data_IF_656407684002
#
_entry.id   IF_656407684002
#
_cell.length_a   1.000
_cell.length_b   1.000
_cell.length_c   1.000
_cell.angle_alpha   90.00
_cell.angle_beta   90.00
_cell.angle_gamma   90.00
#
_symmetry.space_group_name_H-M   'P 1'
#
loop_
_entity.id
_entity.type
_entity.pdbx_description
1 polymer ?
#
# COMPACT_ATOMS: atom_id res chain seq x y z
N UNK A 1 43.10 -34.04 -7.13
CA UNK A 1 41.48 -33.96 -5.86
C UNK A 1 41.64 -32.99 -5.12
N UNK A 2 40.64 -31.73 -5.47
CA UNK A 2 40.57 -30.59 -4.32
C UNK A 2 39.17 -30.23 -4.72
N UNK A 3 38.42 -30.98 -4.42
CA UNK A 3 36.98 -30.70 -4.78
C UNK A 3 36.18 -29.62 -3.46
N UNK A 4 36.70 -28.24 -3.69
CA UNK A 4 35.85 -26.94 -3.19
C UNK A 4 35.36 -27.14 -3.08
N UNK A 5 33.80 -27.43 -2.34
CA UNK A 5 32.36 -27.62 -1.96
C UNK A 5 32.49 -26.31 -2.12
N UNK A 6 31.13 -26.05 -2.60
CA UNK A 6 30.49 -24.50 -3.21
C UNK A 6 29.78 -23.92 -2.22
N UNK A 7 29.93 -23.84 -0.84
CA UNK A 7 29.19 -23.09 0.04
C UNK A 7 30.20 -22.18 1.25
N UNK A 8 30.44 -21.45 0.81
CA UNK A 8 31.84 -20.48 1.56
C UNK A 8 31.39 -19.60 2.52
N UNK A 9 30.97 -20.32 3.46
CA UNK A 9 30.41 -18.78 4.86
C UNK A 9 29.51 -18.10 4.34
N UNK A 10 29.30 -16.97 5.62
CA UNK A 10 28.80 -15.88 5.28
C UNK A 10 29.39 -14.56 4.63
N UNK A 11 30.60 -15.51 4.53
CA UNK A 11 31.99 -13.90 3.95
C UNK A 11 32.56 -14.52 2.15
N UNK A 12 31.48 -15.40 1.68
CA UNK A 12 32.47 -16.25 0.64
C UNK A 12 33.50 -16.48 0.33
N UNK A 13 33.97 -16.87 1.68
CA UNK A 13 35.39 -17.53 1.94
C UNK A 13 36.50 -16.51 1.92
N UNK A 14 36.04 -15.35 1.50
CA UNK A 14 37.39 -13.80 1.72
C UNK A 14 37.31 -13.17 3.39
N UNK A 15 38.39 -14.12 4.14
CA UNK A 15 38.14 -13.08 5.40
C UNK A 15 38.72 -12.19 5.21
N UNK A 16 38.94 -11.34 4.37
CA UNK A 16 39.78 -10.32 3.93
C UNK A 16 38.50 -8.82 4.22
N UNK A 17 37.40 -9.17 3.90
CA UNK A 17 36.13 -8.87 3.92
C UNK A 17 36.14 -8.27 5.19
N UNK A 18 35.85 -9.25 6.31
CA UNK A 18 35.77 -9.20 7.86
C UNK A 18 36.01 -7.87 8.45
N UNK A 19 35.31 -6.93 8.79
CA UNK A 19 35.82 -5.88 9.78
C UNK A 19 36.85 -6.25 11.17
N UNK A 20 37.84 -5.89 10.96
CA UNK A 20 38.42 -6.11 12.72
C UNK A 20 37.67 -5.99 13.47
N UNK A 21 36.37 -5.51 14.07
CA UNK A 21 35.43 -5.53 15.04
C UNK A 21 33.86 -6.67 14.51
N UNK A 22 34.13 -7.35 13.35
CA UNK A 22 33.12 -8.17 13.01
C UNK A 22 33.23 -9.64 14.11
N UNK A 23 31.42 -9.92 15.11
CA UNK A 23 31.50 -10.39 15.90
C UNK A 23 30.73 -12.21 14.55
N UNK A 24 31.25 -12.93 15.06
CA UNK A 24 30.45 -14.22 14.13
C UNK A 24 30.37 -15.45 15.48
N UNK A 25 29.21 -15.65 14.68
CA UNK A 25 28.37 -16.97 15.10
C UNK A 25 28.69 -18.36 14.86
N UNK A 26 28.98 -19.42 15.29
CA UNK A 26 29.31 -20.75 14.86
C UNK A 26 27.78 -21.38 14.51
N UNK A 27 27.59 -21.62 13.07
CA UNK A 27 26.48 -21.95 12.87
C UNK A 27 25.98 -23.53 12.81
N UNK A 28 27.31 -24.16 14.27
CA UNK A 28 27.31 -25.57 14.75
C UNK A 28 26.68 -25.39 15.90
N UNK A 29 26.99 -24.40 16.76
CA UNK A 29 26.53 -24.57 17.90
C UNK A 29 26.50 -23.22 18.59
N UNK A 30 25.98 -22.57 18.01
CA UNK A 30 25.75 -20.74 18.42
C UNK A 30 26.39 -20.07 19.14
N UNK A 31 28.39 -20.49 19.30
CA UNK A 31 29.08 -19.64 20.06
C UNK A 31 29.16 -18.46 18.89
N UNK A 32 29.52 -17.09 19.92
CA UNK A 32 29.95 -15.83 19.22
C UNK A 32 31.64 -15.64 19.53
N UNK A 33 32.01 -15.38 18.41
CA UNK A 33 33.69 -15.52 18.45
C UNK A 33 33.55 -13.28 18.69
N UNK A 34 33.81 -12.67 19.36
CA UNK A 34 33.85 -11.23 19.42
C UNK A 34 35.43 -10.97 19.67
N UNK A 35 35.71 -10.05 19.00
CA UNK A 35 37.39 -9.81 19.02
C UNK A 35 37.54 -8.99 20.51
N UNK A 36 36.82 -8.79 20.81
CA UNK A 36 36.82 -7.83 21.94
C UNK A 36 37.31 -8.41 23.00
N UNK A 37 36.57 -10.18 23.13
CA UNK A 37 36.68 -10.77 24.28
C UNK A 37 38.24 -11.65 23.72
N UNK A 38 38.58 -11.87 22.25
CA UNK A 38 39.40 -13.23 22.23
C UNK A 38 38.97 -14.38 21.71
N UNK A 39 39.98 -14.97 22.34
CA UNK A 39 39.59 -16.82 22.64
C UNK A 39 40.38 -17.26 23.40
N UNK A 40 40.08 -17.58 25.08
CA UNK A 40 40.71 -18.24 26.20
C UNK A 40 41.55 -19.37 25.80
N UNK A 41 40.73 -20.23 25.41
CA UNK A 41 40.81 -22.10 24.78
C UNK A 41 42.09 -22.09 23.47
N UNK A 42 41.88 -21.04 23.22
CA UNK A 42 42.95 -21.18 22.09
C UNK A 42 44.51 -19.74 22.02
N UNK A 43 44.08 -19.10 23.37
CA UNK A 43 44.99 -18.72 23.95
C UNK A 43 45.34 -16.60 22.70
N UNK A 44 44.24 -16.57 22.31
CA UNK A 44 43.89 -15.67 21.45
C UNK A 44 43.54 -13.73 22.01
N UNK A 45 44.46 -13.31 22.06
CA UNK A 45 44.21 -12.26 23.36
C UNK A 45 43.06 -11.25 22.56
N UNK A 46 42.33 -10.62 23.75
CA UNK A 46 41.35 -9.41 23.65
C UNK A 46 42.08 -8.79 22.17
N UNK A 47 40.97 -8.20 21.77
CA UNK A 47 41.08 -7.20 20.39
C UNK A 47 41.89 -7.50 19.11
N UNK A 48 41.68 -9.30 18.86
CA UNK A 48 42.33 -10.32 17.58
C UNK A 48 41.30 -10.17 16.77
N UNK A 49 41.26 -9.75 15.86
CA UNK A 49 39.92 -9.90 14.84
C UNK A 49 40.13 -11.02 13.99
N UNK A 50 38.72 -11.52 13.61
CA UNK A 50 38.52 -12.97 12.96
C UNK A 50 39.49 -13.22 12.27
N UNK A 51 39.49 -11.94 11.42
CA UNK A 51 40.53 -12.06 10.10
C UNK A 51 42.30 -12.44 10.52
N UNK A 52 42.33 -12.07 11.11
CA UNK A 52 44.00 -12.17 12.07
C UNK A 52 44.12 -13.46 12.89
N UNK A 53 43.05 -14.42 12.73
CA UNK A 53 42.91 -15.69 13.44
C UNK A 53 43.71 -16.87 12.49
N UNK A 54 44.84 -17.71 13.48
CA UNK A 54 45.28 -18.42 12.71
C UNK A 54 44.91 -19.48 11.95
N UNK A 55 45.06 -19.89 10.64
CA UNK A 55 44.59 -20.95 9.79
C UNK A 55 44.00 -22.21 10.13
N UNK A 56 44.64 -22.87 11.34
CA UNK A 56 44.21 -23.95 11.84
C UNK A 56 43.22 -24.08 12.71
N UNK A 57 43.22 -22.67 13.70
CA UNK A 57 41.85 -22.36 14.69
C UNK A 57 40.74 -22.70 14.20
N UNK A 58 39.98 -23.54 15.16
CA UNK A 58 38.52 -24.07 15.35
C UNK A 58 37.76 -23.14 16.17
N UNK A 59 36.44 -23.47 16.38
CA UNK A 59 35.15 -23.12 17.29
C UNK A 59 35.83 -23.98 18.74
N UNK A 60 35.97 -23.54 19.49
CA UNK A 60 36.57 -23.65 20.77
C UNK A 60 35.04 -24.78 21.46
N UNK A 61 34.01 -24.79 20.71
CA UNK A 61 33.08 -25.46 21.51
C UNK A 61 32.87 -26.65 20.87
N UNK A 62 32.68 -26.49 19.81
CA UNK A 62 32.23 -27.68 18.57
C UNK A 62 33.31 -28.18 17.60
N UNK A 63 34.48 -27.65 17.79
CA UNK A 63 36.03 -27.65 16.88
C UNK A 63 35.30 -27.79 15.19
N UNK A 64 34.38 -26.97 14.87
CA UNK A 64 33.69 -26.13 14.01
C UNK A 64 34.83 -25.93 12.71
N UNK A 65 35.37 -25.82 11.59
CA UNK A 65 35.90 -24.75 10.56
C UNK A 65 35.24 -23.40 10.81
N UNK A 66 36.00 -22.56 10.49
CA UNK A 66 36.46 -20.79 10.51
C UNK A 66 34.80 -20.57 9.49
N UNK A 67 35.08 -21.56 8.21
CA UNK A 67 33.74 -21.38 7.45
C UNK A 67 32.49 -21.53 7.92
N UNK A 68 32.09 -22.32 9.21
CA UNK A 68 30.41 -22.39 9.87
C UNK A 68 30.47 -21.25 10.55
N UNK A 69 30.92 -20.21 10.27
CA UNK A 69 30.86 -18.76 11.23
C UNK A 69 30.07 -17.82 10.43
N UNK A 70 28.88 -17.47 10.54
CA UNK A 70 27.91 -16.46 10.40
C UNK A 70 28.46 -15.37 11.17
N UNK A 71 28.28 -14.19 10.28
CA UNK A 71 28.66 -12.50 10.87
C UNK A 71 27.35 -11.98 11.49
N UNK A 72 27.27 -12.22 12.55
CA UNK A 72 26.53 -11.07 13.13
C UNK A 72 26.20 -9.44 12.97
N UNK A 73 27.57 -8.58 13.54
CA UNK A 73 27.69 -7.18 13.40
C UNK A 73 28.96 -7.11 13.31
N UNK A 74 28.79 -5.87 12.33
CA UNK A 74 29.87 -4.99 11.82
C UNK A 74 30.43 -5.79 10.16
N UNK A 75 29.72 -5.24 9.55
CA UNK A 75 29.60 -5.70 8.13
C UNK A 75 30.58 -4.96 7.53
N UNK A 76 31.38 -5.69 6.59
CA UNK A 76 32.49 -5.65 5.77
C UNK A 76 32.92 -4.21 5.88
N UNK A 77 33.87 -3.09 6.34
CA UNK A 77 34.07 -1.96 6.20
C UNK A 77 33.91 -1.47 4.96
N UNK A 78 33.93 -1.75 4.05
CA UNK A 78 34.42 -1.16 2.73
C UNK A 78 33.55 -1.75 1.30
N UNK A 79 32.46 -2.06 1.48
CA UNK A 79 31.60 -2.85 0.14
C UNK A 79 31.03 -1.51 -0.04
N UNK A 80 30.62 -0.62 -0.62
CA UNK A 80 30.06 0.41 -1.58
C UNK A 80 28.50 0.34 -1.15
N UNK A 81 27.89 0.83 -0.57
CA UNK A 81 26.33 0.40 -0.18
C UNK A 81 25.41 -0.18 -2.15
N UNK A 82 26.03 0.51 -3.02
CA UNK A 82 25.89 0.24 -4.48
C UNK A 82 25.84 -1.24 -4.87
N UNK A 83 26.49 -1.78 -4.17
CA UNK A 83 26.75 -4.17 -4.37
C UNK A 83 26.02 -4.48 -3.28
N UNK A 84 25.24 -4.01 -2.48
CA UNK A 84 23.93 -4.54 -2.02
C UNK A 84 22.68 -4.86 -2.96
N UNK A 85 22.61 -6.12 -3.39
CA UNK A 85 21.35 -5.70 -4.25
C UNK A 85 20.14 -5.46 -3.37
N UNK A 86 19.75 -4.24 -3.79
CA UNK A 86 18.38 -4.10 -3.09
C UNK A 86 17.25 -5.04 -2.99
N UNK A 87 17.15 -5.50 -2.43
CA UNK A 87 15.50 -7.01 -2.48
C UNK A 87 14.49 -5.97 -2.62
N UNK A 88 14.37 -4.52 -2.82
CA UNK A 88 13.32 -3.70 -3.01
C UNK A 88 13.94 -3.07 -4.28
N UNK A 89 12.26 -2.64 -5.00
CA UNK A 89 12.04 -1.88 -6.31
C UNK A 89 12.68 -0.78 -6.31
N UNK A 90 14.07 -0.01 -7.11
CA UNK A 90 14.58 1.14 -7.00
C UNK A 90 13.33 2.20 -7.49
N UNK A 91 12.05 1.80 -8.48
CA UNK A 91 11.18 2.40 -8.26
C UNK A 91 10.46 2.87 -6.98
N UNK A 92 10.43 1.99 -5.90
CA UNK A 92 9.24 2.34 -4.92
C UNK A 92 10.39 3.07 -3.60
N UNK A 93 11.66 2.80 -3.70
CA UNK A 93 12.80 3.20 -3.15
C UNK A 93 12.25 4.71 -3.19
N UNK A 94 12.94 5.10 -4.54
CA UNK A 94 12.43 6.32 -5.40
C UNK A 94 11.38 7.46 -4.83
N UNK A 95 9.89 6.12 -4.78
CA UNK A 95 8.90 6.94 -3.89
C UNK A 95 8.56 6.92 -2.70
N UNK A 96 9.11 6.18 -1.95
CA UNK A 96 9.71 6.53 -0.55
C UNK A 96 10.41 7.60 0.04
N UNK A 97 11.47 8.03 -1.00
CA UNK A 97 12.40 9.09 -0.61
C UNK A 97 11.69 10.57 -0.60
N UNK A 98 11.11 10.57 -2.46
CA UNK A 98 10.21 11.41 -2.76
C UNK A 98 9.02 11.93 -2.15
N UNK A 99 7.88 10.81 -1.84
CA UNK A 99 6.79 10.77 -1.46
C UNK A 99 6.51 12.05 -0.35
N UNK A 100 7.12 11.93 0.38
CA UNK A 100 7.00 13.04 1.81
C UNK A 100 7.24 14.63 1.17
N UNK A 101 8.17 14.96 0.78
CA UNK A 101 8.19 16.27 0.50
C UNK A 101 7.35 16.71 -0.70
N UNK A 102 6.82 15.43 -1.58
CA UNK A 102 5.94 16.43 -2.34
C UNK A 102 4.59 16.18 -1.74
N UNK A 103 3.81 15.82 -1.08
CA UNK A 103 2.65 15.70 -0.40
C UNK A 103 2.69 16.86 0.71
N UNK A 104 3.63 17.33 1.58
CA UNK A 104 3.68 17.99 2.31
C UNK A 104 4.08 19.69 1.53
N UNK A 105 4.58 19.47 0.05
CA UNK A 105 4.23 21.18 -0.99
C UNK A 105 3.36 20.77 -1.29
N UNK A 106 1.96 19.98 -1.55
CA UNK A 106 1.04 19.58 -2.54
C UNK A 106 0.27 20.59 -1.03
N UNK A 107 0.34 19.77 0.24
CA UNK A 107 -1.19 20.15 0.92
C UNK A 107 -0.40 21.77 1.57
N UNK A 108 0.40 21.90 1.70
CA UNK A 108 1.27 23.58 2.40
C UNK A 108 0.47 24.29 1.51
N UNK A 109 1.00 24.27 -0.18
CA UNK A 109 -0.13 25.17 -0.80
C UNK A 109 -1.65 25.34 -1.08
N UNK A 110 -2.33 23.76 -0.98
CA UNK A 110 -3.92 23.34 -0.54
C UNK A 110 -4.20 24.58 0.57
N UNK A 111 -3.59 24.07 2.00
CA UNK A 111 -3.71 24.98 2.75
C UNK A 111 -3.71 26.93 2.44
N UNK A 112 -2.44 27.26 2.06
CA UNK A 112 -2.50 28.29 1.46
C UNK A 112 -3.72 29.45 0.84
N UNK A 113 -3.72 28.27 -0.23
CA UNK A 113 -4.36 29.26 -1.30
C UNK A 113 -6.07 28.68 -1.23
N UNK A 114 -6.84 27.64 -0.61
CA UNK A 114 -8.34 26.66 -0.65
C UNK A 114 -8.71 26.97 0.89
N UNK A 115 -7.77 26.24 2.14
CA UNK A 115 -8.22 26.22 3.33
C UNK A 115 -8.19 27.41 4.29
N UNK A 116 -7.19 28.23 4.00
CA UNK A 116 -7.50 29.58 4.80
C UNK A 116 -8.83 30.48 5.01
N UNK A 117 -8.72 30.61 6.41
CA UNK A 117 -9.94 30.77 7.19
C UNK A 117 -11.10 30.12 7.26
N UNK A 118 -11.42 28.94 6.74
CA UNK A 118 -12.06 27.90 6.78
C UNK A 118 -12.39 27.48 8.07
N UNK A 119 -13.60 27.26 8.78
CA UNK A 119 -13.71 26.79 10.01
C UNK A 119 -13.58 25.51 10.85
N UNK A 120 -13.43 24.73 10.09
CA UNK A 120 -12.51 23.61 10.42
C UNK A 120 -11.28 23.45 10.33
N UNK A 121 -10.77 24.56 10.02
CA UNK A 121 -8.90 24.64 9.95
C UNK A 121 -8.32 24.50 11.23
N UNK A 122 -7.92 24.07 11.96
CA UNK A 122 -6.73 24.08 13.07
C UNK A 122 -6.02 24.97 13.00
N UNK A 123 -5.83 26.15 13.16
CA UNK A 123 -4.47 26.93 12.99
C UNK A 123 -3.61 27.11 13.39
N UNK A 124 -3.41 26.02 14.57
CA UNK A 124 -1.58 25.69 15.26
C UNK A 124 -1.12 24.98 14.64
N UNK A 125 -1.91 23.77 13.36
CA UNK A 125 -1.04 23.02 12.55
C UNK A 125 -0.53 22.85 11.59
N UNK A 126 0.25 22.41 11.25
CA UNK A 126 0.78 22.69 9.42
C UNK A 126 0.51 21.29 8.98
N UNK A 127 1.41 21.28 7.52
CA UNK A 127 1.27 20.05 7.04
C UNK A 127 2.69 19.12 7.08
N UNK A 128 2.51 17.99 7.72
CA UNK A 128 4.06 17.39 7.77
C UNK A 128 3.55 15.58 7.54
N UNK A 129 4.38 15.07 6.48
CA UNK A 129 4.15 13.93 6.27
C UNK A 129 5.06 12.86 6.71
N UNK A 130 4.40 11.41 7.67
CA UNK A 130 5.61 11.00 8.87
C UNK A 130 5.17 9.54 8.46
N UNK A 131 6.26 8.73 8.94
CA UNK A 131 6.17 6.97 8.94
C UNK A 131 6.32 6.48 7.39
N UNK A 132 6.17 7.15 6.46
CA UNK A 132 6.70 6.82 5.40
C UNK A 132 6.97 5.34 5.52
N UNK A 133 7.16 4.18 5.01
CA UNK A 133 7.48 2.80 4.47
C UNK A 133 7.10 2.50 3.84
N UNK A 134 7.99 1.15 3.41
CA UNK A 134 8.05 0.12 2.50
C UNK A 134 6.89 -1.31 3.63
N UNK A 135 5.61 -1.66 2.97
CA UNK A 135 5.56 -3.13 3.16
C UNK A 135 4.18 -3.25 2.15
N UNK A 136 4.40 -4.51 2.15
CA UNK A 136 3.51 -5.57 1.29
C UNK A 136 3.64 -5.01 -0.21
N UNK A 137 5.16 -4.61 -0.46
CA UNK A 137 5.72 -4.27 -2.01
C UNK A 137 4.91 -2.89 -2.22
N UNK A 138 4.57 -2.27 -1.22
CA UNK A 138 3.82 -0.30 -1.25
C UNK A 138 4.28 0.61 -0.43
N UNK A 139 4.59 1.57 -0.88
CA UNK A 139 4.83 2.94 -0.08
C UNK A 139 3.57 3.78 0.44
N UNK A 140 4.06 3.38 2.13
CA UNK A 140 2.60 4.11 2.73
C UNK A 140 3.01 4.75 4.03
N UNK A 141 2.65 5.74 4.63
CA UNK A 141 2.39 6.58 5.76
C UNK A 141 1.75 7.85 6.05
N UNK A 142 1.64 8.25 6.75
CA UNK A 142 0.41 9.38 7.14
C UNK A 142 0.97 10.71 7.28
N UNK A 143 -0.69 11.15 6.42
CA UNK A 143 -0.24 13.02 6.26
C UNK A 143 -1.20 13.52 7.10
N UNK A 144 -0.44 14.37 7.89
CA UNK A 144 -0.84 15.22 9.15
C UNK A 144 -1.23 16.57 8.11
N UNK A 145 -2.75 17.56 8.57
CA UNK A 145 -2.83 18.54 7.91
C UNK A 145 -3.89 19.42 8.77
N UNK A 146 -4.09 20.07 8.96
CA UNK A 146 -4.87 21.34 9.59
C UNK A 146 -6.24 20.30 9.70
N UNK A 147 -6.73 20.01 9.03
CA UNK A 147 -7.84 19.62 9.20
C UNK A 147 -8.39 18.45 8.89
N UNK A 148 -7.54 17.18 8.38
CA UNK A 148 -7.56 15.77 8.69
C UNK A 148 -5.98 15.10 9.12
N UNK A 149 -5.77 13.69 9.69
CA UNK A 149 -4.66 13.07 9.56
C UNK A 149 -5.42 11.79 8.62
N UNK A 150 -4.84 11.68 7.63
CA UNK A 150 -5.16 10.51 7.33
C UNK A 150 -3.62 9.33 6.63
N UNK A 151 -4.16 7.74 6.68
CA UNK A 151 -2.76 7.22 6.14
C UNK A 151 -2.85 7.51 4.60
N UNK A 152 -1.84 7.49 4.12
CA UNK A 152 -1.42 7.71 2.58
C UNK A 152 -1.11 6.27 2.13
N UNK A 153 -1.45 5.62 0.62
CA UNK A 153 -1.05 4.63 0.32
C UNK A 153 -0.46 4.96 -1.04
N UNK A 154 0.41 4.87 -2.04
CA UNK A 154 0.63 4.78 -3.12
C UNK A 154 0.74 3.37 -3.97
N UNK A 155 0.72 4.02 -5.18
CA UNK A 155 0.83 2.68 -6.48
C UNK A 155 1.87 2.07 -5.89
N UNK A 156 2.11 0.65 -6.58
CA UNK A 156 3.04 -0.54 -6.59
C UNK A 156 3.13 -0.57 -8.63
N UNK A 157 4.53 -1.07 -8.94
CA UNK A 157 4.64 -1.47 -9.97
C UNK A 157 3.62 -2.18 -10.63
N UNK A 158 2.60 -3.41 -9.65
CA UNK A 158 1.46 -3.96 -10.35
C UNK A 158 0.16 -3.41 -10.52
N UNK A 159 0.14 -2.41 -9.91
CA UNK A 159 -0.88 -1.59 -10.16
C UNK A 159 -1.40 -1.16 -11.49
N UNK A 160 -2.67 -1.38 -11.77
CA UNK A 160 -2.88 -0.84 -12.67
C UNK A 160 -4.01 0.73 -12.48
N UNK A 161 -3.53 1.91 -12.28
CA UNK A 161 -4.68 3.06 -11.45
C UNK A 161 -4.86 3.74 -12.17
N UNK A 162 -4.41 3.52 -13.71
CA UNK A 162 -5.17 4.67 -14.94
C UNK A 162 -5.88 5.03 -14.93
N UNK A 163 -7.12 4.05 -14.52
CA UNK A 163 -8.73 4.37 -13.69
C UNK A 163 -9.22 4.59 -13.16
N UNK A 164 -8.33 4.66 -12.15
CA UNK A 164 -8.45 4.91 -10.71
C UNK A 164 -9.61 6.40 -10.55
N UNK A 165 -11.06 6.14 -10.04
CA UNK A 165 -11.66 6.90 -9.93
C UNK A 165 -11.81 7.65 -8.51
N UNK A 166 -11.30 9.37 -8.41
CA UNK A 166 -11.85 9.86 -7.07
C UNK A 166 -12.89 9.75 -6.40
N UNK A 167 -12.99 9.42 -5.31
CA UNK A 167 -14.02 8.90 -3.97
C UNK A 167 -14.20 7.48 -4.57
N UNK A 168 -13.61 6.47 -5.10
CA UNK A 168 -13.83 4.94 -5.02
C UNK A 168 -13.17 4.62 -4.08
N UNK A 169 -13.93 3.67 -3.13
CA UNK A 169 -13.89 2.71 -2.27
C UNK A 169 -13.21 1.50 -2.52
N UNK A 170 -12.27 1.40 -1.58
CA UNK A 170 -11.46 -0.18 -1.46
C UNK A 170 -11.56 -0.61 0.21
N UNK A 171 -12.23 -1.97 0.29
CA UNK A 171 -11.18 -2.38 1.38
C UNK A 171 -9.73 -3.13 1.55
N UNK A 172 -8.89 -2.50 2.65
CA UNK A 172 -8.08 -3.16 2.57
C UNK A 172 -7.41 -3.50 3.74
N UNK A 173 -7.08 -4.99 4.35
CA UNK A 173 -6.52 -5.79 5.13
C UNK A 173 -5.32 -5.44 5.58
N UNK A 174 -5.11 -5.31 6.85
CA UNK A 174 -3.89 -5.28 7.86
C UNK A 174 -4.00 -5.69 9.49
N UNK A 175 -3.07 -6.81 9.30
CA UNK A 175 -2.93 -7.15 10.77
C UNK A 175 -4.04 -7.18 11.63
N UNK A 176 -3.82 -6.03 11.68
CA UNK A 176 -4.67 -5.01 13.05
C UNK A 176 -5.90 -4.93 12.19
N UNK A 177 -6.81 -5.01 11.27
CA UNK A 177 -7.91 -5.08 10.71
C UNK A 177 -8.34 -4.59 9.30
N UNK A 178 -9.60 -4.62 8.94
CA UNK A 178 -9.54 -4.16 7.55
C UNK A 178 -9.95 -2.69 7.32
N UNK A 179 -9.67 -1.84 6.82
CA UNK A 179 -9.52 -0.19 6.43
C UNK A 179 -10.37 0.20 5.04
N UNK A 180 -11.10 0.90 5.33
CA UNK A 180 -11.10 1.58 4.07
C UNK A 180 -10.50 2.70 3.85
N UNK A 181 -10.08 2.67 2.50
CA UNK A 181 -9.15 3.63 1.68
C UNK A 181 -10.26 3.96 0.36
N UNK A 182 -10.44 5.43 0.25
CA UNK A 182 -10.99 6.28 -0.65
C UNK A 182 -9.33 6.74 -1.62
N UNK A 183 -9.58 6.18 -3.06
CA UNK A 183 -9.28 7.04 -4.10
C UNK A 183 -9.47 7.98 -4.28
N UNK A 184 -8.09 8.62 -4.62
CA UNK A 184 -7.65 10.50 -4.92
C UNK A 184 -6.95 9.91 -6.21
N UNK A 185 -7.05 11.00 -7.20
CA UNK A 185 -6.11 11.83 -7.64
C UNK A 185 -5.76 12.59 -8.38
N UNK A 186 -4.99 13.57 -8.16
CA UNK A 186 -4.91 14.36 -8.29
C UNK A 186 -3.28 14.99 -8.82
N UNK A 187 -3.30 15.69 -9.71
CA UNK A 187 -2.48 15.94 -11.13
C UNK A 187 -1.24 16.16 -10.01
N UNK A 188 -0.70 16.91 -8.94
CA UNK A 188 0.12 17.42 -8.56
C UNK A 188 0.86 16.34 -7.47
N UNK A 189 0.07 15.28 -6.90
CA UNK A 189 0.45 14.39 -6.04
C UNK A 189 0.57 13.20 -6.72
N UNK A 190 -0.18 12.74 -8.28
CA UNK A 190 -0.39 11.52 -8.37
C UNK A 190 -1.50 11.00 -7.94
N UNK A 191 -1.79 9.46 -8.48
CA UNK A 191 -3.04 8.62 -7.65
C UNK A 191 -2.37 8.32 -6.35
N UNK A 192 -3.22 8.00 -5.26
CA UNK A 192 -3.43 7.74 -4.29
C UNK A 192 -4.27 7.25 -3.53
N UNK A 193 -3.98 6.17 -2.15
CA UNK A 193 -5.51 5.89 -1.74
C UNK A 193 -5.56 6.31 -0.60
N UNK A 194 -6.47 7.38 0.15
CA UNK A 194 -6.58 7.30 1.54
C UNK A 194 -7.33 7.13 2.49
N UNK A 195 -7.23 6.41 4.15
CA UNK A 195 -7.68 6.34 4.70
C UNK A 195 -7.78 7.13 5.79
N UNK A 196 -9.28 7.88 6.26
CA UNK A 196 -9.29 9.03 7.01
C UNK A 196 -8.62 8.65 8.74
N UNK A 197 -8.19 8.80 9.41
CA UNK A 197 -7.82 8.61 10.83
C UNK A 197 -8.54 9.56 11.76
N UNK A 198 -8.44 11.08 11.69
CA UNK A 198 -8.96 11.81 12.45
C UNK A 198 -9.32 12.99 11.41
N UNK A 199 -10.47 13.86 11.54
CA UNK A 199 -11.17 14.62 11.09
C UNK A 199 -12.83 14.73 11.84
N UNK A 200 -12.47 16.45 12.47
CA UNK A 200 -11.88 17.11 12.36
C UNK A 200 -10.72 17.59 13.14
N UNK A 201 -9.28 17.83 12.85
CA UNK A 201 -7.90 18.14 13.66
C UNK A 201 -8.21 19.25 15.12
N UNK A 202 -9.39 19.15 15.55
CA UNK A 202 -9.18 20.07 16.84
C UNK A 202 -8.97 19.30 18.19
N UNK A 203 -9.17 17.93 17.81
CA UNK A 203 -8.32 17.21 19.48
C UNK A 203 -6.62 17.88 18.97
N UNK A 204 -6.19 17.70 18.70
CA UNK A 204 -4.67 18.21 18.62
C UNK A 204 -4.36 19.76 18.72
N UNK A 205 -3.43 19.56 20.07
CA UNK A 205 -3.40 21.48 20.73
C UNK A 205 -2.09 21.66 20.18
N UNK A 206 -1.02 20.89 19.49
CA UNK A 206 0.41 21.13 19.18
C UNK A 206 0.43 19.98 17.84
N UNK A 207 1.48 20.68 17.22
CA UNK A 207 2.07 19.81 15.84
C UNK A 207 2.81 18.65 16.34
N UNK A 208 3.18 18.76 17.86
CA UNK A 208 4.16 17.59 18.49
C UNK A 208 3.56 16.32 18.60
N UNK A 209 2.18 16.70 19.34
CA UNK A 209 1.18 16.01 19.58
C UNK A 209 0.46 15.00 18.16
N UNK A 210 0.27 15.85 17.20
CA UNK A 210 -0.59 15.36 15.79
C UNK A 210 0.52 14.36 15.34
N UNK A 211 2.23 14.81 15.17
CA UNK A 211 2.95 14.21 14.66
C UNK A 211 3.03 12.97 15.72
N UNK A 212 3.63 12.79 17.30
CA UNK A 212 3.84 11.55 17.79
C UNK A 212 2.74 10.74 17.24
N UNK A 213 1.13 10.71 17.43
CA UNK A 213 -0.02 10.28 17.15
C UNK A 213 0.10 9.67 16.20
N UNK A 214 0.25 9.98 14.66
CA UNK A 214 0.38 10.16 13.44
C UNK A 214 1.56 8.49 13.06
N UNK A 215 2.99 9.33 14.05
CA UNK A 215 3.97 7.96 13.87
C UNK A 215 3.70 6.86 14.68
N UNK A 216 2.46 6.72 15.94
CA UNK A 216 2.24 5.74 15.99
C UNK A 216 1.02 4.66 15.81
N UNK A 217 0.43 5.45 14.43
CA UNK A 217 -0.51 4.47 13.97
C UNK A 217 -0.01 3.39 13.06
N UNK A 218 1.17 3.76 12.20
CA UNK A 218 2.09 2.78 11.48
C UNK A 218 2.11 1.51 12.30
N UNK A 219 3.08 1.83 13.36
CA UNK A 219 3.12 0.24 14.31
C UNK A 219 1.83 -0.39 14.72
N UNK A 220 0.85 0.72 15.16
CA UNK A 220 -0.91 0.11 15.85
C UNK A 220 -1.15 -0.73 14.46
N UNK A 221 -1.12 -0.07 13.26
CA UNK A 221 -2.00 -0.85 11.93
C UNK A 221 -1.36 -2.04 11.79
N UNK A 222 -0.07 -2.38 11.89
CA UNK A 222 0.59 -3.18 11.65
C UNK A 222 0.60 -4.60 12.57
N UNK A 223 0.67 -3.96 13.92
CA UNK A 223 0.76 -5.28 15.07
C UNK A 223 -1.20 -5.82 15.39
N UNK A 224 -0.81 -7.42 15.41
CA UNK A 224 -1.68 -8.04 14.83
C UNK A 224 -2.65 -7.93 16.36
N UNK A 225 -2.12 -7.97 17.56
CA UNK A 225 -2.65 -7.63 18.81
C UNK A 225 -3.72 -6.01 18.73
N UNK A 226 -3.75 -5.47 18.07
CA UNK A 226 -4.75 -4.56 17.80
C UNK A 226 -5.76 -4.61 16.88
N UNK A 227 -5.66 -6.16 16.65
CA UNK A 227 -7.37 -6.83 16.06
C UNK A 227 -8.55 -6.41 16.63
N UNK A 228 -9.16 -6.19 16.90
CA UNK A 228 -10.37 -5.68 17.53
C UNK A 228 -10.97 -7.46 17.34
N UNK A 229 -11.11 -8.82 17.89
CA UNK A 229 -12.16 -9.18 17.50
C UNK A 229 -13.75 -8.69 17.09
N UNK A 230 -14.10 -8.63 16.19
CA UNK A 230 -15.60 -8.15 15.88
C UNK A 230 -15.88 -6.75 16.34
N UNK A 231 -15.71 -6.06 14.93
CA UNK A 231 -16.73 -5.90 14.60
C UNK A 231 -17.75 -6.32 13.37
N UNK A 232 -18.98 -6.48 14.48
CA UNK A 232 -20.17 -7.35 13.48
C UNK A 232 -20.52 -6.57 12.04
N UNK A 233 -20.17 -5.26 11.97
CA UNK A 233 -20.50 -4.43 11.31
C UNK A 233 -19.12 -4.39 10.16
N UNK A 234 -17.87 -5.29 10.09
CA UNK A 234 -17.03 -5.27 9.13
C UNK A 234 -17.36 -6.94 8.45
N UNK A 235 -17.66 -8.23 9.45
CA UNK A 235 -18.44 -9.24 8.91
C UNK A 235 -19.55 -8.92 8.40
N UNK A 236 -20.57 -7.92 8.78
CA UNK A 236 -21.95 -7.53 7.81
C UNK A 236 -21.67 -7.09 6.59
N UNK A 237 -20.78 -6.38 6.31
CA UNK A 237 -20.12 -5.08 4.70
C UNK A 237 -19.06 -6.59 4.19
N UNK A 238 -18.47 -7.15 4.68
CA UNK A 238 -17.83 -8.42 3.88
C UNK A 238 -18.71 -9.19 3.59
N UNK A 239 -19.94 -9.73 4.16
CA UNK A 239 -20.91 -10.41 3.64
C UNK A 239 -21.32 -9.70 2.37
N UNK A 240 -21.81 -8.49 2.37
CA UNK A 240 -22.89 -7.83 1.68
C UNK A 240 -22.11 -7.40 0.44
N UNK A 241 -20.68 -7.09 1.11
CA UNK A 241 -20.22 -6.82 -0.85
C UNK A 241 -19.67 -8.45 -1.33
N UNK A 242 -19.42 -9.11 -0.45
CA UNK A 242 -20.02 -10.36 -1.74
C UNK A 242 -20.78 -11.00 -2.34
N UNK A 243 -21.67 -10.87 -1.35
CA UNK A 243 -23.44 -11.42 -2.01
C UNK A 243 -23.42 -9.95 -3.66
N UNK A 244 -22.91 -8.67 -3.58
CA UNK A 244 -23.14 -7.83 -4.16
C UNK A 244 -22.30 -8.27 -5.49
N UNK A 245 -20.65 -8.56 -4.74
CA UNK A 245 -19.83 -9.32 -6.28
C UNK A 245 -20.76 -10.38 -6.66
N UNK A 246 -21.29 -11.22 -6.02
CA UNK A 246 -22.01 -12.74 -6.65
C UNK A 246 -22.83 -12.44 -7.75
N UNK A 247 -23.66 -11.10 -7.15
CA UNK A 247 -24.86 -10.66 -8.18
C UNK A 247 -24.04 -10.25 -9.06
N UNK A 248 -23.67 -9.50 -9.46
CA UNK A 248 -22.60 -8.38 -10.08
C UNK A 248 -21.96 -9.77 -11.34
N UNK A 249 -20.91 -10.66 -10.27
CA UNK A 249 -20.83 -11.83 -11.68
C UNK A 249 -21.72 -12.90 -11.85
N UNK A 250 -22.81 -13.07 -11.76
CA UNK A 250 -24.34 -13.92 -11.96
C UNK A 250 -24.51 -12.82 -13.44
N UNK A 251 -25.27 -11.57 -13.04
CA UNK A 251 -25.68 -10.43 -13.74
C UNK A 251 -24.28 -10.49 -15.19
N UNK A 252 -23.04 -10.31 -14.93
CA UNK A 252 -22.04 -10.47 -16.01
C UNK A 252 -22.09 -11.29 -16.68
N UNK A 253 -21.90 -12.51 -15.76
CA UNK A 253 -22.15 -14.11 -16.68
C UNK A 253 -23.28 -13.95 -17.39
N UNK A 254 -24.40 -14.01 -17.00
CA UNK A 254 -25.79 -13.68 -17.85
C UNK A 254 -25.43 -12.82 -18.98
N UNK A 255 -24.67 -11.83 -19.18
CA UNK A 255 -24.61 -10.86 -20.29
C UNK A 255 -23.78 -11.52 -21.38
N UNK A 256 -23.46 -12.72 -21.35
CA UNK A 256 -22.46 -13.71 -22.50
C UNK A 256 -23.18 -13.24 -23.48
N UNK A 257 -22.67 -13.18 -24.96
CA UNK A 257 -23.80 -12.88 -25.78
C UNK A 257 -24.71 -13.95 -26.58
N UNK A 258 -25.46 -14.56 -26.00
CA UNK A 258 -26.28 -15.80 -27.17
C UNK A 258 -25.95 -15.76 -28.41
N UNK A 259 -25.30 -17.16 -28.69
CA UNK A 259 -25.45 -17.50 -30.37
C UNK A 259 -26.68 -16.72 -31.24
N UNK A 260 -26.61 -15.89 -32.03
CA UNK A 260 -27.81 -15.52 -33.12
C UNK A 260 -28.93 -16.68 -33.82
N UNK A 261 -29.86 -16.63 -32.99
CA UNK A 261 -30.90 -16.78 -33.97
C UNK A 261 -32.19 -15.83 -34.40
N UNK A 262 -32.42 -16.06 -35.63
CA UNK A 262 -32.92 -14.50 -36.50
C UNK A 262 -33.80 -14.06 -36.03
N UNK A 263 -33.65 -12.61 -36.04
CA UNK A 263 -35.09 -12.32 -35.23
C UNK A 263 -36.75 -11.53 -36.27
N UNK A 264 -37.30 -12.52 -35.80
CA UNK A 264 -38.93 -12.04 -35.73
C UNK A 264 -39.37 -10.26 -35.57
N UNK A 265 -39.52 -9.75 -36.37
CA UNK A 265 -39.88 -8.54 -35.60
C UNK A 265 -40.51 -8.06 -34.60
N UNK A 266 -40.53 -7.57 -33.44
CA UNK A 266 -41.24 -6.95 -32.30
C UNK A 266 -42.07 -5.39 -33.01
N UNK A 267 -43.11 -4.79 -32.55
CA UNK A 267 -43.71 -3.75 -32.48
C UNK A 267 -43.39 -2.66 -31.40
N UNK A 268 -43.55 -1.83 -32.27
CA UNK A 268 -42.47 -0.47 -31.76
C UNK A 268 -43.44 0.15 -30.39
N UNK A 269 -42.32 0.46 -29.40
CA UNK A 269 -41.56 0.74 -27.95
C UNK A 269 -42.68 2.06 -27.87
N UNK A 270 -43.81 2.46 -26.96
CA UNK A 270 -44.50 3.32 -27.19
C UNK A 270 -43.66 4.33 -25.61
N UNK A 271 -43.13 5.50 -26.17
CA UNK A 271 -42.63 6.45 -25.52
C UNK A 271 -43.29 7.45 -24.24
N UNK A 272 -42.45 7.32 -23.02
CA UNK A 272 -42.87 8.16 -21.53
C UNK A 272 -43.58 9.07 -22.16
N UNK A 273 -43.78 10.11 -23.17
CA UNK A 273 -44.34 11.11 -23.59
C UNK A 273 -45.58 10.50 -24.35
N UNK A 274 -45.92 9.42 -24.58
CA UNK A 274 -47.19 9.39 -25.13
C UNK A 274 -48.09 9.09 -24.53
N UNK A 275 -47.73 8.24 -22.55
CA UNK A 275 -48.59 8.53 -21.46
C UNK A 275 -49.10 9.34 -20.82
N UNK A 276 -48.34 10.43 -20.86
CA UNK A 276 -48.81 12.02 -20.55
C UNK A 276 -49.09 12.78 -20.75
N UNK A 277 -49.31 12.67 -22.60
CA UNK A 277 -50.28 14.14 -22.69
C UNK A 277 -51.68 13.59 -23.33
N UNK A 278 -51.54 12.46 -24.00
CA UNK A 278 -52.21 11.74 -24.62
C UNK A 278 -51.94 11.79 -25.99
N UNK A 279 -52.47 10.93 -27.11
CA UNK A 279 -52.30 10.52 -28.61
C UNK A 279 -52.21 11.99 -29.08
N UNK A 280 -51.86 13.15 -29.59
CA UNK A 280 -51.77 14.41 -30.73
C UNK A 280 -52.65 13.62 -31.86
N UNK A 281 -54.10 13.54 -32.14
CA UNK A 281 -54.45 12.98 -33.84
C UNK A 281 -53.18 13.93 -34.68
N UNK A 282 -52.64 12.89 -35.60
CA UNK A 282 -51.96 14.07 -37.39
C UNK A 282 -52.80 14.19 -37.41
N UNK A 283 -52.39 15.21 -38.24
CA UNK A 283 -53.32 16.44 -39.22
C UNK A 283 -54.29 15.69 -40.33
N UNK A 284 -53.94 14.44 -40.90
CA UNK A 284 -54.45 13.75 -41.68
C UNK A 284 -56.00 13.63 -41.56
N UNK A 285 -56.55 13.13 -40.01
CA UNK A 285 -57.42 12.53 -40.05
C UNK A 285 -58.66 13.40 -39.20
N UNK A 286 -57.94 15.00 -39.49
CA UNK A 286 -59.28 15.46 -40.10
C UNK A 286 -59.69 16.61 -41.11
N UNK A 287 -59.34 15.94 -42.07
CA UNK A 287 -59.69 15.98 -43.56
C UNK A 287 -60.68 15.01 -43.75
N UNK A 288 -60.06 13.75 -43.64
CA UNK A 288 -61.43 12.41 -43.56
C UNK A 288 -62.73 12.87 -42.90
N UNK A 289 -62.79 13.46 -41.57
CA UNK A 289 -63.81 13.10 -40.81
C UNK A 289 -64.97 14.73 -41.39
N UNK A 290 -64.25 15.30 -41.98
CA UNK A 290 -64.82 16.87 -42.77
C UNK A 290 -65.99 16.70 -43.91
N UNK A 291 -65.92 15.53 -44.93
CA UNK A 291 -66.49 15.00 -46.13
C UNK A 291 -67.21 13.72 -45.84
N UNK A 292 -67.32 12.73 -44.65
CA UNK A 292 -68.74 12.18 -44.41
C UNK A 292 -69.74 13.19 -43.93
N UNK A 293 -69.49 13.93 -43.12
CA UNK A 293 -70.71 15.26 -42.79
C UNK A 293 -71.19 15.63 -43.77
N UNK A 294 -71.22 15.29 -44.94
CA UNK A 294 -71.98 15.97 -46.27
C UNK A 294 -72.85 15.32 -46.76
N UNK A 295 -72.95 13.89 -46.52
CA UNK A 295 -73.44 12.51 -47.56
C UNK A 295 -74.69 12.06 -46.03
N UNK A 296 -74.95 12.46 -45.37
CA UNK A 296 -75.83 11.93 -44.59
C UNK A 296 -76.66 12.68 -44.04
N UNK A 297 -77.13 13.76 -45.43
CA UNK A 297 -78.49 14.39 -44.99
C UNK A 297 -79.05 14.34 -46.39
N UNK A 298 -79.91 13.67 -46.58
CA UNK A 298 -81.19 13.51 -47.33
C UNK A 298 -81.76 12.08 -47.06
#
# INVERSE_FOLDING_TARGET
MSQHSFFDGSYLGDRARLAPTARLECKVCWHVYDPAEGCEAWQIPPGTPFNALPDHWRCPVCDGARDAFMVLDGGTPDLPAVMRPSLVDPALERQLAEAPGLFEAVFREIHAAKMKGVPFVNGTLGVKAVGFRIHAGRVMGVLVTPWFMNIVLLPNAADDWSQLRTGEKELIDFPSGTYEFLAANRPETGPYKACSLFSPMFDFSSMLQAVETAEAVMPGLLDAGNREDGTRSGEIRRRAEAEEAARVAAETAAAAPEPETPRREAPAELSRRSLILGPRAGAEDLRARAEDLRDGAA
#
